data_IF_885183872376
#
_entry.id   IF_885183872376
#
_cell.length_a   1.000
_cell.length_b   1.000
_cell.length_c   1.000
_cell.angle_alpha   90.00
_cell.angle_beta   90.00
_cell.angle_gamma   90.00
#
_symmetry.space_group_name_H-M   'P 1'
#
loop_
_entity.id
_entity.type
_entity.pdbx_description
1 polymer ?
#
# COMPACT_ATOMS: atom_id res chain seq x y z
N UNK A 1 28.74 -10.71 -1.55
CA UNK A 1 28.43 -11.97 -0.63
C UNK A 1 26.81 -12.27 -0.12
N UNK A 2 27.11 -13.53 -0.37
CA UNK A 2 25.59 -13.87 -0.18
C UNK A 2 25.06 -14.27 1.28
N UNK A 3 24.00 -13.66 1.51
CA UNK A 3 23.12 -13.62 3.02
C UNK A 3 23.21 -15.11 3.62
N UNK A 4 23.74 -14.99 4.87
CA UNK A 4 23.47 -16.04 5.35
C UNK A 4 22.03 -16.06 6.00
N UNK A 5 21.38 -17.24 5.47
CA UNK A 5 19.70 -17.43 5.83
C UNK A 5 19.84 -18.02 7.10
N UNK A 6 20.83 -18.98 7.66
CA UNK A 6 20.78 -20.14 8.77
C UNK A 6 20.31 -19.13 9.97
N UNK A 7 19.58 -17.71 10.13
CA UNK A 7 19.66 -17.11 11.28
C UNK A 7 18.30 -16.46 10.69
N UNK A 8 17.90 -16.43 9.16
CA UNK A 8 16.46 -15.63 8.66
C UNK A 8 15.38 -16.59 8.39
N UNK A 9 14.12 -16.17 8.86
CA UNK A 9 12.94 -16.55 8.69
C UNK A 9 12.62 -17.68 7.60
N UNK A 10 13.15 -17.14 6.18
CA UNK A 10 13.26 -17.73 4.99
C UNK A 10 13.93 -19.20 4.63
N UNK A 11 14.43 -19.63 5.94
CA UNK A 11 15.27 -20.75 5.47
C UNK A 11 14.12 -21.73 5.91
N UNK A 12 12.98 -21.46 6.53
CA UNK A 12 12.16 -22.58 6.70
C UNK A 12 11.56 -22.79 5.37
N UNK A 13 11.59 -22.22 4.64
CA UNK A 13 11.15 -22.59 2.94
C UNK A 13 11.62 -22.12 2.11
N UNK A 14 13.18 -22.24 2.70
CA UNK A 14 14.10 -22.30 1.55
C UNK A 14 15.70 -23.40 1.47
N UNK A 15 16.15 -23.57 2.72
CA UNK A 15 17.32 -24.04 2.78
C UNK A 15 16.74 -25.89 3.37
N UNK A 16 17.78 -26.77 2.57
CA UNK A 16 17.51 -28.22 3.33
C UNK A 16 16.35 -29.34 2.43
N UNK A 17 16.81 -30.13 2.24
CA UNK A 17 16.07 -31.61 1.32
C UNK A 17 14.36 -31.01 1.89
N UNK A 18 14.20 -31.52 2.56
CA UNK A 18 12.94 -31.21 3.40
C UNK A 18 12.41 -30.22 2.79
N UNK A 19 13.08 -29.03 2.12
CA UNK A 19 12.52 -27.84 1.87
C UNK A 19 12.13 -27.60 0.09
N UNK A 20 12.93 -29.08 -0.45
CA UNK A 20 12.15 -29.10 -1.82
C UNK A 20 10.47 -28.92 -2.64
N UNK A 21 9.55 -29.15 -1.99
CA UNK A 21 8.66 -29.26 -2.20
C UNK A 21 8.33 -27.42 -2.05
N UNK A 22 8.44 -26.60 -1.09
CA UNK A 22 8.50 -25.39 -1.49
C UNK A 22 8.74 -24.46 -2.12
N UNK A 23 10.48 -25.00 -2.35
CA UNK A 23 11.45 -24.25 -3.77
C UNK A 23 10.30 -25.00 -5.11
N UNK A 24 9.90 -25.85 -5.20
CA UNK A 24 9.35 -26.61 -6.55
C UNK A 24 7.87 -24.75 -6.86
N UNK A 25 7.88 -24.42 -5.69
CA UNK A 25 6.31 -23.67 -6.04
C UNK A 25 7.50 -22.44 -6.67
N UNK A 26 8.62 -21.82 -6.00
CA UNK A 26 9.56 -20.46 -6.17
C UNK A 26 9.61 -21.01 -7.98
N UNK A 27 10.06 -22.23 -8.49
CA UNK A 27 10.89 -22.49 -9.52
C UNK A 27 9.94 -22.41 -10.46
N UNK A 28 8.42 -23.18 -10.36
CA UNK A 28 7.39 -22.88 -10.76
C UNK A 28 7.03 -21.11 -11.37
N UNK A 29 7.09 -19.99 -10.75
CA UNK A 29 7.50 -18.78 -10.48
C UNK A 29 8.83 -17.97 -11.33
N UNK A 30 9.15 -19.06 -12.13
CA UNK A 30 10.44 -18.81 -12.77
C UNK A 30 11.94 -18.06 -11.51
N UNK A 31 11.81 -18.50 -10.49
CA UNK A 31 12.75 -17.95 -9.76
C UNK A 31 13.87 -18.77 -10.05
N UNK A 32 15.52 -18.64 -9.50
CA UNK A 32 16.63 -19.26 -10.23
C UNK A 32 17.11 -19.57 -8.65
N UNK A 33 18.11 -20.51 -8.78
CA UNK A 33 18.24 -20.81 -7.28
C UNK A 33 19.39 -19.56 -6.43
N UNK A 34 19.92 -18.91 -7.13
CA UNK A 34 20.72 -17.59 -6.85
C UNK A 34 19.65 -17.03 -5.51
N UNK A 35 18.29 -16.44 -6.76
CA UNK A 35 17.57 -16.10 -5.87
C UNK A 35 16.93 -16.54 -5.03
N UNK A 36 16.51 -17.60 -4.91
CA UNK A 36 15.91 -19.00 -3.72
C UNK A 36 16.88 -18.50 -2.61
N UNK A 37 18.24 -18.39 -2.65
CA UNK A 37 19.27 -18.47 -2.00
C UNK A 37 19.69 -17.10 -1.14
N UNK A 38 19.04 -15.56 -1.93
CA UNK A 38 18.87 -14.48 -1.23
C UNK A 38 17.92 -14.61 0.12
N UNK A 39 17.60 -13.04 0.52
CA UNK A 39 16.91 -12.95 0.97
C UNK A 39 15.70 -12.29 0.99
N UNK A 40 14.24 -13.68 1.53
CA UNK A 40 13.10 -12.61 1.26
C UNK A 40 12.47 -11.54 1.58
N UNK A 41 12.37 -10.53 0.92
CA UNK A 41 11.97 -9.21 1.18
C UNK A 41 10.65 -9.01 0.67
N UNK A 42 9.55 -9.20 1.47
CA UNK A 42 7.96 -8.82 1.40
C UNK A 42 7.78 -7.36 0.72
N UNK A 43 6.84 -6.99 -0.19
CA UNK A 43 6.84 -5.90 -0.82
C UNK A 43 5.17 -5.81 -0.84
N UNK A 44 4.87 -5.01 0.26
CA UNK A 44 3.44 -4.96 0.32
C UNK A 44 2.78 -3.48 0.22
N UNK A 45 1.74 -3.55 -0.76
CA UNK A 45 1.36 -2.43 -1.16
C UNK A 45 -0.18 -2.60 -0.54
N UNK A 46 -0.91 -1.10 -0.24
CA UNK A 46 -2.17 -1.05 -0.22
C UNK A 46 -3.11 -0.48 -1.56
N UNK A 47 -2.36 -0.93 -3.21
CA UNK A 47 -2.62 -0.56 -3.47
C UNK A 47 -4.25 -0.75 -4.53
N UNK A 48 -4.96 -0.19 -5.16
CA UNK A 48 -6.51 -0.23 -5.70
C UNK A 48 -6.66 0.69 -6.58
N UNK A 49 -8.04 0.70 -7.33
CA UNK A 49 -9.10 1.33 -7.99
C UNK A 49 -9.99 2.42 -7.30
N UNK A 50 -10.15 2.13 -6.27
CA UNK A 50 -10.71 2.68 -5.22
C UNK A 50 -10.50 4.50 -4.74
N UNK A 51 -9.62 4.89 -5.18
CA UNK A 51 -9.05 6.07 -5.04
C UNK A 51 -7.85 6.48 -5.44
N UNK A 52 -7.71 8.13 -5.35
CA UNK A 52 -6.42 8.64 -6.11
C UNK A 52 -5.10 7.98 -4.84
N UNK A 53 -5.35 8.33 -4.12
CA UNK A 53 -5.00 7.68 -2.52
C UNK A 53 -4.08 6.77 -2.84
N UNK A 54 -4.16 5.48 -3.90
CA UNK A 54 -3.70 4.15 -3.87
C UNK A 54 -3.21 4.12 -5.25
N UNK A 55 -4.09 4.51 -6.36
CA UNK A 55 -3.31 4.31 -7.58
C UNK A 55 -1.62 4.22 -7.76
N UNK A 56 -1.34 5.16 -7.26
CA UNK A 56 0.23 5.34 -7.68
C UNK A 56 1.28 4.08 -7.13
N UNK A 57 0.37 3.29 -6.14
CA UNK A 57 1.73 2.60 -5.43
C UNK A 57 1.47 1.23 -5.86
N UNK A 58 1.32 0.65 -7.02
CA UNK A 58 1.69 -0.25 -8.17
C UNK A 58 2.63 -0.04 -8.48
N UNK A 59 2.93 1.22 -9.58
CA UNK A 59 3.79 1.44 -9.93
C UNK A 59 5.29 1.98 -8.59
N UNK A 60 4.75 2.29 -7.71
CA UNK A 60 6.34 2.65 -6.55
C UNK A 60 6.71 1.15 -6.01
N UNK A 61 5.76 0.40 -6.32
CA UNK A 61 6.32 -1.32 -6.15
C UNK A 61 6.92 -1.85 -6.60
N UNK A 62 6.61 -1.49 -8.26
CA UNK A 62 8.01 -1.91 -8.96
C UNK A 62 8.80 -1.24 -9.23
N UNK A 63 9.32 -0.03 -8.59
CA UNK A 63 10.55 0.49 -8.13
C UNK A 63 11.29 -0.14 -7.42
N UNK A 64 10.26 -0.08 -5.81
CA UNK A 64 11.03 -0.86 -4.74
C UNK A 64 11.25 -2.43 -4.98
N UNK A 65 11.10 -3.36 -5.64
CA UNK A 65 11.75 -4.28 -6.28
C UNK A 65 12.44 -4.45 -7.07
N UNK A 66 12.59 -3.59 -7.60
CA UNK A 66 13.85 -3.63 -8.55
C UNK A 66 15.36 -2.82 -7.44
N UNK A 67 15.06 -1.58 -6.57
CA UNK A 67 15.67 -1.36 -5.47
C UNK A 67 16.46 -2.65 -4.30
N UNK A 68 15.11 -3.44 -4.31
CA UNK A 68 15.63 -4.84 -3.63
C UNK A 68 16.51 -6.07 -4.33
N UNK A 69 15.97 -6.04 -5.76
CA UNK A 69 16.80 -7.01 -6.36
C UNK A 69 18.30 -6.69 -6.59
N UNK A 70 18.27 -5.52 -6.96
CA UNK A 70 19.96 -4.70 -6.95
C UNK A 70 20.48 -4.73 -5.93
N UNK A 71 19.80 -5.02 -4.83
CA UNK A 71 20.66 -5.04 -3.62
C UNK A 71 20.75 -6.81 -3.11
N UNK A 72 20.76 -7.48 -3.99
CA UNK A 72 20.72 -8.75 -3.83
C UNK A 72 19.62 -9.30 -2.98
N UNK A 73 18.65 -9.14 -2.48
CA UNK A 73 17.30 -9.22 -1.87
C UNK A 73 16.67 -10.35 -3.16
N UNK A 74 15.82 -10.65 -2.81
CA UNK A 74 14.41 -11.49 -3.20
C UNK A 74 13.34 -10.98 -3.32
N UNK A 75 12.78 -9.97 -3.78
CA UNK A 75 11.66 -8.97 -4.02
C UNK A 75 9.73 -10.05 -3.78
N UNK A 76 9.03 -10.00 -2.47
CA UNK A 76 7.68 -11.14 -3.35
C UNK A 76 6.91 -9.75 -3.07
N UNK A 77 6.51 -9.63 -3.97
CA UNK A 77 5.31 -8.44 -3.59
C UNK A 77 3.91 -8.96 -3.30
N UNK A 78 3.50 -8.22 -2.86
CA UNK A 78 1.80 -8.83 -2.20
C UNK A 78 1.10 -7.30 -2.33
N UNK A 79 -0.40 -7.87 -1.92
CA UNK A 79 -1.74 -6.31 -1.61
C UNK A 79 -2.17 -6.83 -0.32
N UNK A 80 -2.80 -5.96 -0.35
CA UNK A 80 -3.36 -5.84 0.82
C UNK A 80 -4.78 -5.21 0.72
N UNK A 81 -6.12 -4.81 1.63
CA UNK A 81 -7.51 -3.78 1.14
C UNK A 81 -6.81 -2.61 1.81
N UNK A 82 -7.64 -1.54 1.42
CA UNK A 82 -7.49 -0.39 2.11
C UNK A 82 -9.15 0.42 1.91
N UNK A 83 -9.26 1.25 2.63
CA UNK A 83 -10.95 1.69 2.29
C UNK A 83 -10.24 2.78 2.25
N UNK A 84 -11.23 3.68 1.16
CA UNK A 84 -11.18 5.63 1.28
C UNK A 84 -12.13 6.10 2.16
N UNK A 85 -11.77 6.99 3.47
CA UNK A 85 -12.37 7.61 4.36
C UNK A 85 -13.83 9.13 2.90
N UNK A 86 -12.43 9.25 2.32
CA UNK A 86 -13.27 10.51 1.16
C UNK A 86 -14.40 9.95 0.60
N UNK A 87 -14.74 8.65 0.59
CA UNK A 87 -15.65 8.28 -0.23
C UNK A 87 -16.84 7.37 0.06
N UNK A 88 -16.05 6.88 1.27
CA UNK A 88 -16.60 6.23 2.92
C UNK A 88 -17.84 7.29 3.85
N UNK A 89 -17.91 8.65 3.88
CA UNK A 89 -17.96 9.68 4.15
C UNK A 89 -19.47 9.82 4.29
N UNK A 90 -20.27 10.19 5.28
CA UNK A 90 -21.87 10.52 4.89
C UNK A 90 -22.85 9.29 4.77
N UNK A 91 -22.37 8.30 4.64
CA UNK A 91 -22.97 6.58 4.92
C UNK A 91 -22.50 5.63 5.32
N UNK A 92 -23.14 4.48 5.62
CA UNK A 92 -22.95 3.76 6.37
C UNK A 92 -21.53 2.79 6.45
N UNK A 93 -20.51 3.43 4.98
CA UNK A 93 -19.91 2.49 4.50
C UNK A 93 -18.38 3.08 5.50
N UNK A 94 -18.75 4.34 6.25
CA UNK A 94 -17.60 5.03 7.33
C UNK A 94 -17.19 4.14 8.04
N UNK A 95 -18.32 2.81 8.35
CA UNK A 95 -18.10 1.55 9.58
C UNK A 95 -16.89 1.06 9.51
N UNK A 96 -16.99 0.76 7.68
CA UNK A 96 -15.40 0.19 7.57
C UNK A 96 -13.98 0.45 7.68
N UNK A 97 -14.44 1.73 7.67
CA UNK A 97 -13.31 2.75 7.73
C UNK A 97 -12.06 2.46 8.61
N UNK A 98 -12.31 2.75 10.28
CA UNK A 98 -11.31 2.43 11.55
C UNK A 98 -10.72 0.90 11.31
N UNK A 99 -11.74 -0.03 11.02
CA UNK A 99 -11.39 -1.46 11.07
C UNK A 99 -10.93 -1.90 10.02
N UNK A 100 -10.76 -1.20 9.11
CA UNK A 100 -9.88 -1.61 7.80
C UNK A 100 -8.23 -1.68 8.33
N UNK A 101 -7.68 -0.40 9.46
CA UNK A 101 -6.59 -0.25 9.72
C UNK A 101 -6.23 -1.82 10.50
N UNK A 102 -6.88 -2.46 11.20
CA UNK A 102 -6.81 -3.63 12.08
C UNK A 102 -6.86 -5.15 10.77
N UNK A 103 -7.49 -4.67 9.82
CA UNK A 103 -7.59 -5.84 8.68
C UNK A 103 -6.35 -5.67 7.81
N UNK A 104 -5.87 -4.29 7.54
CA UNK A 104 -4.60 -4.16 7.19
C UNK A 104 -3.36 -4.98 7.67
N UNK A 105 -3.22 -4.47 9.22
CA UNK A 105 -2.02 -5.16 9.90
C UNK A 105 -1.85 -6.48 9.88
N UNK A 106 -3.36 -7.28 10.12
CA UNK A 106 -3.52 -8.50 10.38
C UNK A 106 -3.40 -9.19 8.74
N UNK A 107 -3.45 -9.12 8.06
CA UNK A 107 -3.21 -9.29 6.50
C UNK A 107 -2.11 -9.31 6.14
N UNK A 108 -1.10 -8.13 6.58
CA UNK A 108 0.16 -8.02 6.11
C UNK A 108 0.85 -9.10 7.20
N UNK A 109 0.93 -9.23 8.33
CA UNK A 109 1.28 -10.17 9.23
C UNK A 109 1.21 -11.55 8.57
N UNK A 110 0.13 -12.36 8.54
CA UNK A 110 -0.57 -13.52 7.57
C UNK A 110 0.37 -13.78 6.45
N UNK A 111 0.57 -12.81 5.67
CA UNK A 111 1.39 -13.01 4.31
C UNK A 111 2.82 -13.08 4.99
N UNK A 112 3.42 -12.35 5.70
CA UNK A 112 5.11 -12.68 5.93
C UNK A 112 4.99 -13.46 6.73
N UNK A 113 4.43 -14.37 7.60
CA UNK A 113 4.51 -15.28 8.85
C UNK A 113 4.33 -16.38 7.98
N UNK A 114 3.22 -16.66 7.32
CA UNK A 114 3.40 -17.81 6.43
C UNK A 114 4.23 -18.07 5.33
N UNK A 115 4.71 -17.06 4.78
CA UNK A 115 5.78 -17.19 3.57
C UNK A 115 7.07 -17.24 4.08
N UNK A 116 7.42 -16.73 5.17
CA UNK A 116 8.38 -16.50 6.12
C UNK A 116 9.41 -15.71 5.47
N UNK A 117 9.02 -14.39 5.31
CA UNK A 117 9.68 -13.36 4.07
C UNK A 117 10.99 -12.96 5.84
N UNK A 118 11.88 -12.33 5.66
CA UNK A 118 13.01 -11.90 6.22
C UNK A 118 12.83 -10.17 6.65
N UNK A 119 12.43 -9.53 6.28
CA UNK A 119 12.53 -7.76 5.67
C UNK A 119 11.18 -7.59 4.99
N UNK A 120 10.59 -6.72 5.44
CA UNK A 120 9.18 -5.83 4.28
C UNK A 120 8.88 -4.50 3.93
N UNK A 121 8.91 -4.00 2.96
CA UNK A 121 9.21 -2.85 2.22
C UNK A 121 7.30 -2.54 2.59
N UNK A 122 6.75 -1.27 3.31
CA UNK A 122 5.28 -1.46 3.32
C UNK A 122 4.88 0.15 2.56
N UNK A 123 3.79 -0.19 1.45
CA UNK A 123 3.88 1.30 0.75
C UNK A 123 2.25 1.35 1.12
N UNK A 124 1.97 2.65 1.65
CA UNK A 124 0.24 3.27 1.94
C UNK A 124 0.08 4.58 1.51
N UNK A 125 -0.70 5.00 1.25
CA UNK A 125 -0.92 6.24 0.80
C UNK A 125 -2.33 7.30 1.61
N UNK A 126 -3.35 6.47 1.61
CA UNK A 126 -4.97 6.44 2.37
C UNK A 126 -4.95 6.27 4.09
N UNK A 127 -4.98 7.79 4.28
CA UNK A 127 -5.23 7.80 6.31
C UNK A 127 -5.25 6.30 6.74
N UNK A 128 -6.21 5.14 7.22
CA UNK A 128 -5.78 4.03 8.17
C UNK A 128 -5.21 2.90 7.14
N UNK A 129 -4.84 3.16 6.16
CA UNK A 129 -3.50 2.08 5.78
C UNK A 129 -2.07 2.82 6.15
N UNK A 130 -1.64 3.87 6.41
CA UNK A 130 -0.69 3.92 6.88
C UNK A 130 -0.38 3.22 8.55
N UNK A 131 -1.23 3.53 9.38
CA UNK A 131 -0.52 3.08 10.98
C UNK A 131 -1.32 1.92 10.02
N UNK A 132 -2.07 0.99 9.70
CA UNK A 132 -2.16 -0.30 9.20
C UNK A 132 -0.93 -1.10 9.13
N UNK A 133 -0.26 -0.44 8.06
CA UNK A 133 1.01 -1.06 7.59
C UNK A 133 2.45 -0.84 8.98
N UNK A 134 2.34 0.29 9.54
CA UNK A 134 3.43 0.28 10.64
C UNK A 134 2.93 -0.41 11.56
N UNK A 135 1.66 -0.78 12.15
CA UNK A 135 1.48 -1.17 13.05
C UNK A 135 1.69 -3.23 12.80
N UNK A 136 1.69 -3.82 11.55
CA UNK A 136 2.27 -4.78 11.29
C UNK A 136 3.67 -4.80 11.22
N UNK A 137 4.49 -3.65 10.71
CA UNK A 137 6.05 -4.08 10.56
C UNK A 137 6.66 -3.76 12.59
N UNK A 138 5.82 -3.02 13.70
CA UNK A 138 5.77 -3.80 15.31
C UNK A 138 5.64 -4.98 15.41
N UNK A 139 5.00 -5.40 15.34
CA UNK A 139 4.14 -6.60 15.58
C UNK A 139 5.12 -7.70 15.01
N UNK A 140 5.49 -7.74 13.63
CA UNK A 140 6.40 -8.38 12.59
C UNK A 140 8.20 -8.29 13.92
N UNK A 141 8.84 -7.22 14.37
CA UNK A 141 9.71 -6.79 14.46
C UNK A 141 11.18 -7.35 13.62
N UNK A 142 10.61 -7.47 12.53
CA UNK A 142 11.74 -7.85 11.55
C UNK A 142 11.70 -6.06 10.33
N UNK A 143 13.07 -6.27 10.16
CA UNK A 143 13.75 -4.81 9.45
C UNK A 143 12.59 -4.62 8.38
N UNK A 144 12.61 -3.39 8.49
CA UNK A 144 11.47 -2.76 7.83
C UNK A 144 11.28 -1.77 7.53
N UNK A 145 10.81 -1.00 6.11
CA UNK A 145 11.16 -0.06 5.92
C UNK A 145 9.63 0.62 5.28
N UNK A 146 8.97 1.77 5.64
CA UNK A 146 7.75 2.58 5.39
C UNK A 146 8.21 3.94 4.41
N UNK A 147 7.69 3.53 2.87
CA UNK A 147 6.90 4.67 1.88
C UNK A 147 5.84 4.74 1.98
N UNK A 148 5.59 6.53 2.17
CA UNK A 148 4.52 7.02 1.56
C UNK A 148 4.00 7.07 0.31
N UNK A 149 2.83 6.73 0.00
CA UNK A 149 2.52 7.26 -1.44
C UNK A 149 2.57 8.29 -2.05
N UNK A 150 2.64 9.84 -1.42
CA UNK A 150 2.67 10.89 -1.49
C UNK A 150 1.52 11.75 -1.43
N UNK A 151 1.47 12.68 -1.41
CA UNK A 151 0.49 14.07 -1.57
C UNK A 151 -0.32 14.33 -3.22
N UNK A 152 -1.56 14.48 -3.08
CA UNK A 152 -1.98 14.96 -4.11
C UNK A 152 -1.59 16.22 -4.53
N UNK A 153 -1.43 16.86 -5.36
CA UNK A 153 -1.50 18.39 -6.10
C UNK A 153 -2.77 18.92 -5.77
N UNK A 154 -2.63 20.29 -5.49
CA UNK A 154 -4.10 21.26 -5.45
C UNK A 154 -4.63 21.37 -6.42
N UNK A 155 -5.74 21.29 -6.75
CA UNK A 155 -6.81 21.77 -7.85
C UNK A 155 -7.01 23.36 -8.16
N UNK A 156 -7.30 23.35 -9.43
CA UNK A 156 -7.19 25.11 -9.43
C UNK A 156 -8.89 25.30 -9.97
N UNK A 157 -8.94 26.19 -9.22
CA UNK A 157 -10.42 26.73 -9.52
C UNK A 157 -10.72 28.39 -9.82
N UNK A 158 -11.33 28.62 -10.78
CA UNK A 158 -11.07 30.26 -10.89
C UNK A 158 -10.24 31.08 -9.84
N UNK A 159 -8.78 31.05 -10.21
CA UNK A 159 -8.13 31.33 -10.21
C UNK A 159 -7.44 30.89 -8.48
N UNK A 160 -7.91 30.53 -7.87
CA UNK A 160 -7.77 29.80 -6.57
C UNK A 160 -7.23 28.18 -6.54
N UNK A 161 -6.25 28.30 -5.68
CA UNK A 161 -6.26 26.61 -5.39
C UNK A 161 -6.90 25.94 -4.52
N UNK A 162 -7.60 24.88 -4.73
CA UNK A 162 -8.58 23.89 -4.32
C UNK A 162 -8.36 22.99 -3.55
N UNK A 163 -9.07 21.99 -3.03
CA UNK A 163 -8.99 20.52 -2.72
C UNK A 163 -10.28 19.71 -1.96
N UNK A 164 -10.53 18.77 -1.69
CA UNK A 164 -11.26 18.11 -1.25
C UNK A 164 -12.33 18.60 -0.06
N UNK A 165 -11.85 19.44 0.82
CA UNK A 165 -12.21 20.38 1.70
C UNK A 165 -13.27 21.54 1.21
N UNK A 166 -12.58 22.09 0.21
CA UNK A 166 -13.15 23.37 -0.39
C UNK A 166 -15.35 22.69 -1.05
N UNK A 167 -14.58 21.31 -1.80
CA UNK A 167 -15.99 20.18 -2.08
C UNK A 167 -16.79 20.07 -1.47
N UNK A 168 -16.24 19.82 0.06
CA UNK A 168 -17.49 20.05 1.25
C UNK A 168 -18.27 20.87 1.54
N UNK A 169 -17.04 21.77 1.66
CA UNK A 169 -17.81 23.06 1.91
C UNK A 169 -18.42 23.78 1.04
N UNK A 170 -18.38 23.92 -0.32
CA UNK A 170 -19.31 23.46 -1.64
C UNK A 170 -20.71 23.17 -1.34
N UNK A 171 -20.85 22.00 -1.01
CA UNK A 171 -21.92 21.11 -0.66
C UNK A 171 -22.95 22.00 0.06
N UNK A 172 -22.14 22.25 1.20
CA UNK A 172 -23.20 23.08 2.39
C UNK A 172 -23.72 24.71 1.99
N UNK A 173 -22.68 25.38 1.39
CA UNK A 173 -23.14 26.63 0.67
C UNK A 173 -24.24 26.09 -0.62
N UNK A 174 -23.55 25.38 -1.15
CA UNK A 174 -25.06 24.87 -2.40
C UNK A 174 -26.68 24.45 -1.62
N UNK A 175 -26.49 24.07 -0.44
CA UNK A 175 -27.69 23.69 0.38
C UNK A 175 -27.77 24.99 0.69
N UNK A 176 -27.43 26.17 1.50
CA UNK A 176 -27.77 27.30 1.64
C UNK A 176 -28.38 28.32 0.22
N UNK A 177 -28.21 27.91 -0.59
CA UNK A 177 -28.31 28.33 -1.94
C UNK A 177 -27.93 29.51 -2.22
N UNK A 178 -26.02 29.24 -1.90
CA UNK A 178 -25.11 30.12 -2.16
C UNK A 178 -23.92 30.29 -3.68
N UNK A 179 -24.09 28.94 -3.90
CA UNK A 179 -24.15 28.25 -5.16
C UNK A 179 -24.87 27.44 -6.13
N UNK A 180 -24.44 27.52 -7.10
CA UNK A 180 -25.28 26.72 -8.69
C UNK A 180 -24.49 25.31 -8.46
N UNK A 181 -25.44 24.44 -9.27
CA UNK A 181 -24.88 22.83 -9.48
C UNK A 181 -24.06 22.90 -10.48
N UNK A 182 -23.88 24.05 -11.20
CA UNK A 182 -22.48 23.90 -12.13
C UNK A 182 -21.72 24.79 -11.76
N UNK A 183 -21.23 25.10 -10.67
CA UNK A 183 -20.51 25.58 -10.14
C UNK A 183 -19.93 24.40 -9.22
N UNK A 184 -20.88 23.71 -8.45
CA UNK A 184 -20.33 22.72 -7.71
C UNK A 184 -19.80 21.40 -8.77
N UNK A 185 -20.43 21.59 -9.90
CA UNK A 185 -20.05 20.29 -10.41
C UNK A 185 -18.64 20.65 -11.40
N UNK A 186 -18.44 22.33 -11.95
CA UNK A 186 -17.39 22.53 -12.07
C UNK A 186 -15.89 21.97 -10.95
N UNK A 187 -16.29 22.47 -9.39
CA UNK A 187 -15.55 22.54 -8.74
C UNK A 187 -14.99 21.29 -8.47
N UNK A 188 -15.81 20.13 -8.22
CA UNK A 188 -16.02 18.51 -8.28
C UNK A 188 -14.60 17.94 -9.08
N UNK A 189 -14.93 18.42 -10.41
CA UNK A 189 -13.98 17.98 -11.82
C UNK A 189 -12.92 18.59 -11.37
N UNK A 190 -12.27 19.39 -10.74
CA UNK A 190 -11.11 19.88 -10.88
C UNK A 190 -9.69 19.64 -9.07
N UNK A 191 -11.15 19.60 -8.08
CA UNK A 191 -10.56 19.34 -6.86
C UNK A 191 -9.41 18.84 -6.85
N UNK A 192 -9.41 17.72 -7.57
CA UNK A 192 -8.83 16.24 -7.57
C UNK A 192 -7.67 15.79 -8.86
N UNK A 193 -6.74 16.98 -8.84
CA UNK A 193 -6.12 16.53 -10.13
C UNK A 193 -5.36 15.25 -10.76
N UNK A 194 -4.57 14.80 -9.60
CA UNK A 194 -3.66 13.80 -9.55
C UNK A 194 -3.56 12.24 -8.36
N UNK A 195 -3.01 11.51 -8.93
CA UNK A 195 -2.78 10.88 -7.75
C UNK A 195 -2.15 11.26 -6.13
N UNK A 196 -2.24 10.49 -5.42
CA UNK A 196 -1.90 11.05 -4.41
C UNK A 196 -2.85 11.45 -3.21
N UNK A 197 -2.91 11.14 -1.63
CA UNK A 197 -3.58 11.18 -0.62
C UNK A 197 -4.00 13.28 -0.26
#
# INVERSE_FOLDING_TARGET
MMADKTKLPSRHVSIGPERAPHRSYYYAMGMTEEEINRPFVGVVSTWNEAAPCNIALMRQAQSVKKGVNEMNGTPREFCTITVTDGIAMGHQGMKSSLVSREVIADSTELTVRGHCYDALVGLAGCDKSLPGLMMAMCRLNIPSVFMYGGSILPGRYKGNDVTVVDVFEAVGKHAAGGTTDEDLTDLEKVACPSAGA
#
